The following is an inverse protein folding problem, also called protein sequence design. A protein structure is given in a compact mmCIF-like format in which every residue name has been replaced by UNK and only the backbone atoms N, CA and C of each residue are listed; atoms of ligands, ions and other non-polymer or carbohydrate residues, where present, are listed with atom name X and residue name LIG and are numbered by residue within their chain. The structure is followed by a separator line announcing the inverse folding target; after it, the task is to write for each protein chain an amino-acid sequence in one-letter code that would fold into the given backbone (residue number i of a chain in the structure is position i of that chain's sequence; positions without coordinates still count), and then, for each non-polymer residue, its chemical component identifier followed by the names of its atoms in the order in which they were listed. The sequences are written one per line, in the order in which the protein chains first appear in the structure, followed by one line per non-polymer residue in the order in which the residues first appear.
data_IF_779224156277
#
_entry.id   IF_779224156277
#
_cell.length_a   1.000
_cell.length_b   1.000
_cell.length_c   1.000
_cell.angle_alpha   90.00
_cell.angle_beta   90.00
_cell.angle_gamma   90.00
#
_symmetry.space_group_name_H-M   'P 1'
#
loop_
_entity.id
_entity.type
_entity.pdbx_description
1 polymer ?
#
# COMPACT_ATOMS: atom_id res chain seq x y z
N UNK A 1 -23.81 14.20 6.52
CA UNK A 1 -24.01 14.29 5.37
C UNK A 1 -22.81 15.51 4.83
N UNK A 2 -23.37 16.35 4.76
CA UNK A 2 -22.43 17.97 3.62
C UNK A 2 -21.20 18.35 4.86
N UNK A 3 -21.56 18.38 5.64
CA UNK A 3 -20.00 18.81 6.82
C UNK A 3 -19.09 17.31 7.06
N UNK A 4 -19.84 15.94 7.13
CA UNK A 4 -18.79 14.76 7.75
C UNK A 4 -18.52 13.93 6.62
N UNK A 5 -19.30 13.62 5.76
CA UNK A 5 -18.54 12.61 4.91
C UNK A 5 -17.81 13.01 3.38
N UNK A 6 -17.02 13.03 3.26
CA UNK A 6 -15.37 13.21 2.37
C UNK A 6 -15.40 11.95 1.46
N UNK A 7 -15.27 12.15 0.08
CA UNK A 7 -14.78 10.86 -0.33
C UNK A 7 -14.19 11.70 -2.01
N UNK A 8 -13.07 10.86 -1.90
CA UNK A 8 -11.85 10.76 -3.08
C UNK A 8 -11.94 9.40 -3.62
N UNK A 9 -11.83 9.64 -5.44
CA UNK A 9 -11.84 8.58 -6.25
C UNK A 9 -10.84 8.84 -7.62
N UNK A 10 -9.81 8.49 -8.09
CA UNK A 10 -9.41 9.01 -8.96
C UNK A 10 -10.60 9.10 -10.37
N UNK A 11 -11.37 7.92 -10.36
CA UNK A 11 -12.64 8.12 -11.67
C UNK A 11 -13.80 9.07 -11.17
N UNK A 12 -13.95 10.32 -12.26
CA UNK A 12 -14.85 10.75 -12.52
C UNK A 12 -16.48 9.52 -12.24
N UNK A 13 -16.10 8.78 -12.69
CA UNK A 13 -17.55 8.00 -13.04
C UNK A 13 -18.27 7.35 -11.72
N UNK A 14 -17.18 6.77 -11.21
CA UNK A 14 -17.06 6.61 -9.50
C UNK A 14 -17.46 7.76 -8.54
N UNK A 15 -16.91 8.79 -8.67
CA UNK A 15 -17.89 10.04 -8.17
C UNK A 15 -18.99 10.07 -8.34
N UNK A 16 -19.19 10.09 -9.44
CA UNK A 16 -20.81 10.39 -9.80
C UNK A 16 -22.04 9.48 -9.08
N UNK A 17 -21.35 7.62 -9.58
CA UNK A 17 -22.25 7.23 -8.86
C UNK A 17 -22.60 6.71 -7.35
N UNK A 18 -21.21 7.34 -6.89
CA UNK A 18 -21.30 7.55 -5.35
C UNK A 18 -22.17 8.78 -4.54
N UNK A 19 -22.06 9.58 -5.28
CA UNK A 19 -23.07 11.17 -5.53
C UNK A 19 -24.29 10.85 -5.33
N UNK A 20 -24.90 9.81 -6.22
CA UNK A 20 -25.83 8.97 -6.88
C UNK A 20 -26.80 8.35 -5.82
N UNK A 21 -25.47 6.93 -5.29
CA UNK A 21 -25.85 6.25 -4.19
C UNK A 21 -26.00 6.88 -2.93
N UNK A 22 -25.33 8.02 -2.37
CA UNK A 22 -25.61 8.88 -1.33
C UNK A 22 -26.95 9.81 -1.35
N UNK A 23 -27.19 10.16 -2.34
CA UNK A 23 -28.33 11.16 -2.76
C UNK A 23 -29.36 10.22 -2.30
N UNK A 24 -29.70 8.83 -3.10
CA UNK A 24 -30.63 7.69 -2.52
C UNK A 24 -30.61 7.26 -1.61
N UNK A 25 -29.59 7.21 -0.80
CA UNK A 25 -29.56 6.76 0.70
C UNK A 25 -30.43 8.07 1.75
N UNK A 26 -29.68 9.28 1.19
CA UNK A 26 -30.20 10.26 1.84
C UNK A 26 -31.58 9.92 1.89
N UNK A 27 -32.69 9.96 0.45
CA UNK A 27 -33.79 10.05 0.87
C UNK A 27 -34.85 8.72 1.29
N UNK A 28 -33.81 7.72 1.00
CA UNK A 28 -34.24 6.35 1.90
C UNK A 28 -34.46 6.58 3.53
N UNK A 29 -33.71 7.85 3.82
CA UNK A 29 -33.77 7.88 5.44
C UNK A 29 -34.79 9.16 5.91
N UNK A 30 -34.77 10.12 4.82
CA UNK A 30 -35.25 11.09 5.04
C UNK A 30 -36.36 11.43 3.40
N UNK A 31 -37.26 11.60 3.50
CA UNK A 31 -38.12 11.93 2.11
C UNK A 31 -37.84 13.60 1.88
N UNK A 32 -37.62 14.44 2.40
CA UNK A 32 -37.04 15.94 3.10
C UNK A 32 -35.68 16.19 2.61
N UNK A 33 -34.87 15.16 2.71
CA UNK A 33 -33.45 15.17 2.45
C UNK A 33 -33.26 15.81 0.84
N UNK A 34 -32.27 16.77 0.89
CA UNK A 34 -31.94 17.45 -0.11
C UNK A 34 -30.56 18.35 0.18
N UNK A 35 -29.28 17.81 0.04
CA UNK A 35 -28.26 18.03 0.24
C UNK A 35 -27.97 18.90 -0.62
N UNK A 36 -27.21 19.68 -0.02
CA UNK A 36 -26.94 21.15 -1.09
C UNK A 36 -25.56 20.75 -1.44
N UNK A 37 -24.73 20.44 -0.74
CA UNK A 37 -23.36 19.93 -0.97
C UNK A 37 -23.07 18.70 -0.73
N UNK A 38 -22.20 17.98 -1.65
CA UNK A 38 -21.68 16.61 -1.26
C UNK A 38 -19.97 17.20 -1.36
N UNK A 39 -19.05 16.32 -0.60
CA UNK A 39 -17.80 16.30 -0.72
C UNK A 39 -17.11 15.56 -0.90
N UNK A 40 -17.22 15.45 -2.72
CA UNK A 40 -16.74 13.87 -3.39
C UNK A 40 -16.07 14.76 -4.56
N UNK A 41 -14.82 14.15 -5.13
CA UNK A 41 -13.95 14.84 -6.02
C UNK A 41 -13.40 13.96 -6.67
N UNK A 42 -13.36 13.99 -7.74
CA UNK A 42 -12.23 12.91 -8.50
C UNK A 42 -10.95 14.43 -8.67
N UNK A 43 -10.03 14.22 -8.35
CA UNK A 43 -8.93 15.15 -8.95
C UNK A 43 -8.82 14.74 -10.21
N UNK A 44 -9.43 15.90 -11.18
CA UNK A 44 -9.03 15.44 -13.14
C UNK A 44 -8.15 16.69 -12.65
N UNK A 45 -6.85 17.46 -12.64
CA UNK A 45 -5.85 18.13 -12.80
C UNK A 45 -4.88 18.26 -13.36
N UNK A 46 -5.16 18.58 -14.68
CA UNK A 46 -4.35 18.30 -16.04
C UNK A 46 -3.40 19.90 -16.31
N UNK A 47 -4.07 20.40 -15.47
CA UNK A 47 -3.20 21.64 -15.25
C UNK A 47 -1.83 21.81 -14.35
N UNK A 48 -1.77 20.74 -13.28
CA UNK A 48 -0.96 20.59 -12.97
C UNK A 48 0.75 20.03 -13.51
N UNK A 49 0.19 19.19 -14.71
CA UNK A 49 1.46 18.75 -15.66
C UNK A 49 1.61 19.53 -16.50
N UNK A 50 1.13 20.68 -16.93
CA UNK A 50 1.81 21.43 -17.96
C UNK A 50 2.46 22.24 -17.99
N UNK A 51 3.25 22.88 -18.69
CA UNK A 51 4.94 23.43 -18.31
C UNK A 51 4.48 25.06 -17.91
N UNK A 52 5.33 25.36 -17.16
CA UNK A 52 4.92 26.47 -16.20
C UNK A 52 4.89 28.04 -17.19
N UNK A 53 5.03 28.35 -18.32
CA UNK A 53 5.16 28.99 -19.56
C UNK A 53 3.73 28.59 -20.29
N UNK A 54 3.04 27.73 -19.72
CA UNK A 54 1.73 27.22 -20.84
C UNK A 54 0.98 28.48 -20.49
N UNK A 55 -0.04 28.66 -21.70
CA UNK A 55 -0.49 29.89 -21.77
C UNK A 55 -1.62 30.14 -20.82
N UNK A 56 -1.93 28.99 -20.25
CA UNK A 56 -3.32 28.43 -19.58
C UNK A 56 -3.04 28.85 -18.05
N UNK A 57 -1.79 28.33 -17.81
CA UNK A 57 -1.20 28.26 -16.06
C UNK A 57 -1.15 30.31 -16.02
N UNK A 58 -0.41 30.84 -17.47
CA UNK A 58 0.07 32.38 -17.32
C UNK A 58 -1.13 33.00 -17.21
N UNK A 59 -2.52 32.52 -17.67
CA UNK A 59 -3.15 33.05 -18.04
C UNK A 59 -3.89 33.65 -16.49
N UNK A 60 -4.19 32.42 -15.88
CA UNK A 60 -4.45 31.57 -14.66
C UNK A 60 -3.85 32.50 -13.47
N UNK A 61 -2.46 32.49 -13.59
CA UNK A 61 -1.55 33.34 -12.42
C UNK A 61 -1.91 34.74 -12.73
N UNK A 62 -2.16 34.94 -13.94
CA UNK A 62 -2.26 36.51 -13.90
C UNK A 62 -3.69 37.40 -13.54
N UNK A 63 -4.70 36.22 -13.69
CA UNK A 63 -6.14 36.51 -12.81
C UNK A 63 -6.68 36.49 -11.49
N UNK A 64 -5.95 35.07 -11.11
CA UNK A 64 -5.88 34.83 -10.14
C UNK A 64 -4.74 35.99 -8.98
N UNK A 65 -3.79 36.95 -9.78
CA UNK A 65 -3.37 38.32 -8.86
C UNK A 65 -4.03 39.09 -9.09
N UNK A 66 -4.73 39.34 -10.33
CA UNK A 66 -5.08 40.73 -10.40
C UNK A 66 -6.78 40.71 -9.66
N UNK A 67 -7.21 39.23 -9.41
CA UNK A 67 -8.83 39.32 -8.90
C UNK A 67 -8.92 39.05 -7.20
N UNK A 68 -7.64 38.59 -7.12
CA UNK A 68 -7.62 38.04 -5.87
C UNK A 68 -6.80 38.02 -5.10
N UNK A 69 -5.44 38.62 -5.97
CA UNK A 69 -4.29 39.42 -4.76
C UNK A 69 -3.39 37.82 -4.75
N UNK A 70 -3.61 36.87 -5.29
CA UNK A 70 -2.63 35.96 -4.70
C UNK A 70 -1.12 36.29 -5.87
N UNK A 71 -0.17 35.77 -4.81
CA UNK A 71 0.90 36.27 -5.90
C UNK A 71 1.15 34.85 -6.76
N UNK A 72 2.00 35.34 -8.14
CA UNK A 72 2.14 34.35 -9.02
C UNK A 72 3.02 33.54 -8.68
N UNK A 73 4.34 33.48 -7.71
CA UNK A 73 5.12 32.17 -7.50
C UNK A 73 4.09 31.63 -6.25
N UNK A 74 3.08 32.09 -5.73
CA UNK A 74 2.27 31.33 -4.88
C UNK A 74 1.74 30.34 -5.60
N UNK A 75 0.41 30.58 -6.59
CA UNK A 75 -0.08 30.39 -7.72
C UNK A 75 0.83 29.24 -8.27
N UNK A 76 1.77 29.53 -8.86
CA UNK A 76 3.03 28.04 -9.55
C UNK A 76 3.30 27.23 -8.45
N UNK A 77 3.29 27.48 -7.42
CA UNK A 77 3.88 26.32 -6.42
C UNK A 77 2.72 25.52 -5.94
N UNK A 78 1.43 26.26 -5.64
CA UNK A 78 0.71 25.32 -5.62
C UNK A 78 0.21 24.69 -7.05
N UNK A 79 -0.03 24.81 -7.61
CA UNK A 79 -0.23 23.91 -8.92
C UNK A 79 0.98 23.03 -8.94
N UNK A 80 2.29 23.06 -8.71
CA UNK A 80 3.03 22.01 -8.80
C UNK A 80 3.09 21.32 -8.11
N UNK A 81 2.43 21.58 -6.54
CA UNK A 81 2.62 21.31 -5.57
C UNK A 81 1.28 19.93 -5.74
N UNK A 82 0.18 20.16 -6.57
CA UNK A 82 -1.12 19.40 -7.31
C UNK A 82 -0.81 18.28 -8.67
N UNK A 83 0.78 18.36 -8.83
CA UNK A 83 0.98 17.79 -10.03
C UNK A 83 1.10 16.32 -9.81
N UNK A 84 -0.07 15.62 -10.74
CA UNK A 84 -0.19 14.15 -10.44
C UNK A 84 -1.33 13.82 -9.50
N UNK A 85 -2.03 14.40 -8.91
CA UNK A 85 -3.52 14.06 -7.82
C UNK A 85 -3.60 13.06 -8.80
N UNK A 86 -3.82 13.40 -10.46
CA UNK A 86 -4.74 12.29 -11.01
C UNK A 86 -4.48 10.62 -11.01
N UNK A 87 -3.13 10.26 -10.60
CA UNK A 87 -2.53 9.44 -10.49
C UNK A 87 -2.18 8.84 -8.76
N UNK A 88 -1.84 9.51 -8.18
CA UNK A 88 -1.14 9.37 -6.93
C UNK A 88 -2.67 9.71 -6.27
N UNK A 89 -3.77 10.35 -6.15
CA UNK A 89 -5.13 10.54 -5.48
C UNK A 89 -4.64 11.01 -4.23
N UNK A 90 -5.42 10.70 -2.92
CA UNK A 90 -5.12 10.87 -1.78
C UNK A 90 -3.52 10.37 -0.93
N UNK A 91 -2.92 9.85 -1.85
CA UNK A 91 -1.49 9.89 -0.99
C UNK A 91 -0.75 11.09 -1.23
N UNK A 92 -1.05 12.13 -2.51
CA UNK A 92 -0.09 13.16 -2.34
C UNK A 92 -0.30 14.02 -0.94
N UNK A 93 0.76 14.55 -0.62
CA UNK A 93 0.96 15.27 1.05
C UNK A 93 0.81 16.53 0.40
N UNK A 94 -0.26 16.95 -0.45
CA UNK A 94 -0.75 18.46 -0.57
C UNK A 94 -0.41 19.30 1.20
N UNK A 95 -0.73 18.97 2.23
CA UNK A 95 -0.62 19.78 2.95
C UNK A 95 0.50 20.59 3.14
N UNK A 96 1.83 19.27 3.51
CA UNK A 96 2.96 20.06 3.54
C UNK A 96 3.64 20.50 2.27
N UNK A 97 3.24 20.67 1.11
CA UNK A 97 3.69 21.39 -0.42
C UNK A 97 2.97 22.66 -0.13
N UNK A 98 1.87 23.04 0.46
CA UNK A 98 0.98 24.28 0.59
C UNK A 98 1.58 24.91 1.42
N UNK A 99 2.06 24.44 2.56
CA UNK A 99 2.33 25.23 3.65
C UNK A 99 3.90 25.73 4.01
N UNK A 100 4.79 24.77 3.14
CA UNK A 100 5.99 24.97 2.21
C UNK A 100 5.70 26.18 1.27
N UNK A 101 5.07 26.54 0.58
CA UNK A 101 4.66 27.96 -0.47
C UNK A 101 4.50 28.74 0.40
N UNK A 102 3.61 28.62 1.49
CA UNK A 102 3.01 29.51 1.70
C UNK A 102 3.91 30.27 3.13
N UNK A 103 4.67 29.75 3.79
CA UNK A 103 6.16 29.69 4.50
C UNK A 103 7.18 30.81 3.85
N UNK A 104 7.16 30.22 2.42
CA UNK A 104 8.18 31.14 1.89
C UNK A 104 7.45 32.72 0.54
N UNK A 105 6.75 32.95 1.26
CA UNK A 105 5.93 34.11 0.73
C UNK A 105 5.56 34.54 2.23
N UNK A 106 5.89 35.91 2.70
CA UNK A 106 5.61 36.88 3.07
C UNK A 106 4.25 37.55 2.59
N UNK A 107 3.34 36.36 3.61
CA UNK A 107 1.47 37.17 2.53
C UNK A 107 1.22 37.99 3.78
N UNK A 108 1.19 39.22 3.63
CA UNK A 108 0.73 40.51 4.31
C UNK A 108 -0.59 40.24 4.08
N UNK A 109 -1.75 39.43 4.90
CA UNK A 109 -2.85 39.65 4.94
C UNK A 109 -3.38 40.48 5.66
N UNK A 110 -4.01 41.59 4.77
CA UNK A 110 -4.98 42.53 5.44
C UNK A 110 -6.38 42.12 6.28
N UNK A 111 -6.35 42.09 7.29
CA UNK A 111 -7.34 42.06 7.90
C UNK A 111 -8.65 43.13 8.71
N UNK A 112 -9.46 43.00 8.63
CA UNK A 112 -10.46 44.64 8.90
C UNK A 112 -11.16 44.02 10.40
N UNK A 113 -10.56 44.33 11.35
CA UNK A 113 -10.80 44.24 12.91
C UNK A 113 -11.77 46.00 13.33
N UNK A 114 -12.74 45.56 13.72
CA UNK A 114 -13.64 46.26 14.45
C UNK A 114 -14.91 46.31 14.63
N UNK A 115 -15.44 46.54 16.04
CA UNK A 115 -16.88 46.51 16.39
C UNK A 115 -17.25 48.65 15.99
N UNK A 116 -18.11 47.89 14.83
CA UNK A 116 -18.61 49.77 13.82
C UNK A 116 -18.80 50.59 14.92
N UNK A 117 -18.75 51.87 14.70
CA UNK A 117 -19.15 53.24 15.72
C UNK A 117 -20.39 53.33 15.20
N UNK A 118 -21.36 53.99 15.54
CA UNK A 118 -22.77 54.16 14.97
C UNK A 118 -22.98 54.90 14.95
N UNK A 119 -22.03 56.06 14.90
CA UNK A 119 -22.28 57.16 14.82
C UNK A 119 -20.58 58.07 13.86
N UNK A 120 -20.30 58.06 12.94
CA UNK A 120 -19.45 58.43 11.94
C UNK A 120 -18.85 57.93 10.70
N UNK A 121 -18.71 58.29 9.39
CA UNK A 121 -17.89 57.62 8.42
C UNK A 121 -16.57 57.68 8.19
N UNK A 122 -16.10 56.21 9.52
CA UNK A 122 -14.68 55.48 9.53
C UNK A 122 -14.60 54.32 9.06
N UNK A 123 -14.03 54.45 7.76
CA UNK A 123 -13.47 52.65 7.00
C UNK A 123 -13.05 52.61 8.12
N UNK A 124 -13.40 51.00 8.19
CA UNK A 124 -12.94 50.05 9.38
C UNK A 124 -10.94 50.47 9.26
N UNK A 125 -9.94 50.55 10.18
CA UNK A 125 -8.72 50.39 10.12
C UNK A 125 -8.18 49.08 9.57
N UNK A 126 -7.77 48.85 8.55
CA UNK A 126 -6.95 47.41 8.35
C UNK A 126 -5.79 47.53 8.76
N UNK A 127 -5.63 46.54 9.66
CA UNK A 127 -4.66 46.17 10.51
C UNK A 127 -3.84 44.94 9.97
N UNK A 128 -2.30 45.14 9.53
CA UNK A 128 -1.56 43.95 9.26
C UNK A 128 -1.32 43.00 10.46
N UNK A 129 -2.02 41.72 10.24
CA UNK A 129 -2.00 40.71 11.06
C UNK A 129 -0.93 39.43 10.72
N UNK A 130 0.40 38.85 11.18
CA UNK A 130 0.64 37.73 11.02
C UNK A 130 -0.24 36.51 10.73
N UNK A 131 -1.14 36.10 9.94
CA UNK A 131 -1.32 34.82 10.19
C UNK A 131 -0.79 33.51 10.35
N UNK A 132 -1.04 32.64 11.11
CA UNK A 132 -0.59 31.14 10.89
C UNK A 132 -0.52 30.55 9.77
N UNK A 133 0.53 29.96 9.55
CA UNK A 133 0.43 28.71 8.13
C UNK A 133 -0.68 28.45 8.07
N UNK A 134 -1.24 27.46 8.77
CA UNK A 134 -2.97 27.18 8.55
C UNK A 134 -4.16 28.37 8.24
N UNK A 135 -4.26 29.19 8.83
CA UNK A 135 -4.70 30.93 8.88
C UNK A 135 -4.34 31.20 7.34
N UNK A 136 -3.48 31.13 6.83
CA UNK A 136 -3.36 32.03 5.60
C UNK A 136 -3.63 30.54 4.73
N UNK A 137 -3.42 29.26 4.92
CA UNK A 137 -3.79 28.69 3.87
C UNK A 137 -5.90 28.34 3.96
N UNK A 138 -6.30 28.43 5.15
CA UNK A 138 -7.45 28.66 4.47
C UNK A 138 -7.90 29.72 4.21
N UNK A 139 -6.97 31.44 4.11
CA UNK A 139 -7.99 32.16 3.48
C UNK A 139 -7.53 32.01 2.15
N UNK A 140 -6.66 31.52 1.90
CA UNK A 140 -5.80 31.25 0.07
C UNK A 140 -6.94 30.90 -0.25
N UNK A 141 -7.64 29.28 0.21
CA UNK A 141 -8.55 28.38 -0.31
C UNK A 141 -9.75 28.85 -0.30
N UNK A 142 -9.89 29.66 0.55
CA UNK A 142 -11.92 30.73 0.85
C UNK A 142 -11.60 31.52 -0.68
N UNK A 143 -10.50 32.65 -0.42
CA UNK A 143 -9.76 33.46 -1.53
C UNK A 143 -10.34 32.71 -3.28
N UNK A 144 -9.92 31.46 -3.00
CA UNK A 144 -9.62 30.93 -4.88
C UNK A 144 -11.24 30.61 -5.20
N UNK A 145 -11.68 30.18 -3.64
CA UNK A 145 -13.20 29.60 -3.77
C UNK A 145 -14.18 30.57 -4.13
N UNK A 146 -13.97 31.64 -3.78
CA UNK A 146 -14.49 33.10 -4.03
C UNK A 146 -14.42 33.07 -5.55
N UNK A 147 -13.08 33.08 -5.94
CA UNK A 147 -12.70 33.68 -7.18
C UNK A 147 -13.27 32.08 -8.72
N UNK A 148 -13.29 31.31 -8.12
CA UNK A 148 -14.58 30.45 -8.97
C UNK A 148 -15.72 30.43 -9.14
N UNK A 149 -16.28 31.18 -7.73
CA UNK A 149 -17.65 31.35 -7.48
C UNK A 149 -17.95 32.24 -8.77
N UNK A 150 -17.31 33.47 -8.87
CA UNK A 150 -17.60 34.61 -9.22
C UNK A 150 -17.00 34.17 -11.13
N UNK A 151 -16.44 33.69 -11.12
CA UNK A 151 -15.80 33.05 -13.12
C UNK A 151 -16.70 31.76 -13.35
N UNK A 152 -17.34 31.06 -12.76
CA UNK A 152 -18.41 30.28 -13.18
C UNK A 152 -19.13 30.48 -14.18
N UNK A 153 -19.64 31.93 -14.29
CA UNK A 153 -20.73 32.92 -15.07
C UNK A 153 -20.47 33.04 -16.24
N UNK A 154 -20.83 31.69 -17.22
CA UNK A 154 -21.43 32.15 -19.37
C UNK A 154 -20.13 32.18 -19.91
N UNK A 155 -18.88 33.00 -19.54
CA UNK A 155 -18.39 34.36 -21.04
C UNK A 155 -16.94 33.51 -21.47
N UNK A 156 -16.55 32.51 -21.22
CA UNK A 156 -15.27 32.19 -21.34
C UNK A 156 -15.30 30.69 -21.56
N UNK A 157 -15.07 29.63 -22.36
CA UNK A 157 -15.25 28.31 -22.72
C UNK A 157 -14.00 27.43 -21.82
N UNK A 158 -12.69 28.73 -21.98
CA UNK A 158 -11.88 28.03 -21.82
C UNK A 158 -11.56 28.10 -20.18
N UNK A 159 -12.01 29.10 -19.58
CA UNK A 159 -11.77 29.67 -17.79
C UNK A 159 -12.48 28.81 -17.78
N UNK A 160 -13.63 28.10 -17.99
CA UNK A 160 -14.90 27.07 -17.60
C UNK A 160 -14.41 26.06 -17.36
N UNK A 161 -13.65 25.49 -18.36
CA UNK A 161 -12.80 24.25 -18.33
C UNK A 161 -11.33 24.33 -17.08
N UNK A 162 -10.82 25.21 -16.88
CA UNK A 162 -9.94 25.33 -16.02
C UNK A 162 -10.66 25.77 -14.60
N UNK A 163 -11.25 26.56 -14.90
CA UNK A 163 -12.08 26.82 -13.23
C UNK A 163 -12.64 25.26 -12.78
N UNK A 164 -13.35 24.75 -13.64
CA UNK A 164 -13.26 23.10 -13.09
C UNK A 164 -12.35 22.75 -12.65
N UNK A 165 -11.16 22.20 -13.12
CA UNK A 165 -9.86 21.19 -12.96
C UNK A 165 -9.55 22.09 -11.08
N UNK A 166 -9.26 24.06 -11.42
CA UNK A 166 -9.03 24.12 -10.23
C UNK A 166 -9.98 24.11 -8.95
N UNK A 167 -10.96 23.91 -9.32
CA UNK A 167 -12.13 23.87 -8.19
C UNK A 167 -11.98 22.55 -7.78
N UNK A 168 -11.58 21.39 -8.71
CA UNK A 168 -11.34 20.06 -8.04
C UNK A 168 -9.91 20.33 -7.16
N UNK A 169 -9.10 20.53 -8.09
CA UNK A 169 -7.73 20.63 -6.85
C UNK A 169 -7.98 21.15 -5.59
N UNK A 170 -9.47 22.41 -5.48
CA UNK A 170 -9.19 23.24 -4.10
C UNK A 170 -9.87 22.55 -3.00
N UNK A 171 -10.90 21.97 -3.74
CA UNK A 171 -11.64 20.88 -2.92
C UNK A 171 -10.81 19.65 -2.65
N UNK A 172 -9.82 19.42 -3.51
CA UNK A 172 -9.22 17.82 -3.11
C UNK A 172 -8.01 18.33 -1.68
N UNK A 173 -8.02 19.77 -2.06
CA UNK A 173 -6.79 19.86 -1.04
C UNK A 173 -6.70 19.94 0.75
N UNK A 174 -8.63 21.05 0.58
CA UNK A 174 -9.77 20.29 1.54
C UNK A 174 -9.85 19.37 2.35
N UNK A 175 -9.80 17.88 0.91
CA UNK A 175 -10.24 16.76 2.19
C UNK A 175 -8.94 15.91 1.91
N UNK A 176 -8.04 16.35 2.00
CA UNK A 176 -6.81 15.74 1.95
C UNK A 176 -5.90 15.95 3.08
N UNK A 177 -6.57 16.57 4.43
CA UNK A 177 -6.52 17.11 5.67
C UNK A 177 -5.60 16.04 6.19
N UNK A 178 -4.46 16.21 6.60
CA UNK A 178 -3.47 15.50 7.41
C UNK A 178 -4.55 15.76 9.40
N UNK A 179 -4.40 14.36 9.75
CA UNK A 179 -4.77 14.30 11.59
C UNK A 179 -6.22 14.87 11.80
N UNK A 180 -7.62 15.12 10.48
CA UNK A 180 -8.25 15.71 10.73
C UNK A 180 -9.60 14.97 10.84
N UNK A 181 -9.70 13.70 10.24
CA UNK A 181 -10.57 12.48 10.23
C UNK A 181 -10.68 11.47 11.45
N UNK A 182 -11.83 11.57 11.98
CA UNK A 182 -12.60 10.08 12.82
C UNK A 182 -12.29 9.53 12.09
N UNK A 183 -12.61 9.16 10.75
CA UNK A 183 -12.32 7.58 10.46
C UNK A 183 -12.11 7.63 9.32
N UNK A 184 -10.67 6.92 8.48
CA UNK A 184 -10.84 6.39 7.31
C UNK A 184 -11.34 5.23 6.53
N UNK A 185 -11.58 5.10 5.55
CA UNK A 185 -11.89 3.92 5.42
C UNK A 185 -11.82 4.25 3.84
N UNK A 186 -10.84 2.88 2.87
CA UNK A 186 -10.64 3.12 1.73
C UNK A 186 -10.27 1.57 1.16
N UNK A 187 -10.48 1.02 0.15
CA UNK A 187 -10.09 -0.13 -0.80
C UNK A 187 -9.03 0.49 -1.95
N UNK A 188 -6.99 0.98 -1.34
CA UNK A 188 -6.27 1.25 -2.08
C UNK A 188 -5.99 0.48 -3.70
N UNK A 189 -5.84 0.69 -4.33
CA UNK A 189 -5.69 0.14 -5.59
C UNK A 189 -4.23 -1.24 -5.37
N UNK A 190 -4.06 -2.14 -6.21
CA UNK A 190 -3.72 -2.88 -6.22
C UNK A 190 -2.57 -3.11 -7.29
N UNK A 191 -1.75 -2.55 -7.02
CA UNK A 191 -0.67 -2.78 -8.16
C UNK A 191 0.99 -2.31 -7.82
N UNK A 192 1.80 -3.22 -8.01
CA UNK A 192 2.98 -3.16 -8.10
C UNK A 192 3.68 -1.78 -8.76
N UNK A 193 4.83 -1.35 -8.32
CA UNK A 193 4.59 -0.51 -8.90
C UNK A 193 6.03 -0.44 -9.98
N UNK A 194 5.63 -0.51 -11.05
CA UNK A 194 6.46 -0.07 -12.03
C UNK A 194 7.28 0.97 -12.24
N UNK A 195 8.63 1.07 -12.82
CA UNK A 195 9.31 2.52 -13.06
C UNK A 195 8.26 3.70 -13.79
N UNK A 196 6.91 3.78 -12.88
CA UNK A 196 6.76 5.22 -13.45
C UNK A 196 7.05 6.18 -12.92
N UNK A 197 6.68 7.36 -12.92
CA UNK A 197 6.27 8.52 -12.68
C UNK A 197 5.86 8.93 -10.57
N UNK A 198 5.04 7.62 -11.00
CA UNK A 198 4.39 7.56 -9.40
C UNK A 198 5.30 7.10 -8.52
N UNK A 199 5.80 6.10 -8.98
CA UNK A 199 6.93 5.15 -7.82
C UNK A 199 8.04 6.18 -7.55
N UNK A 200 8.78 7.36 -7.85
CA UNK A 200 9.51 8.23 -7.68
C UNK A 200 8.86 8.92 -6.26
N UNK A 201 7.85 9.74 -5.69
CA UNK A 201 7.19 10.17 -5.18
C UNK A 201 6.59 9.44 -4.27
N UNK A 202 6.39 7.76 -4.88
CA UNK A 202 6.10 6.75 -3.50
C UNK A 202 7.18 6.34 -2.42
N UNK A 203 8.03 6.38 -3.78
CA UNK A 203 10.04 5.58 -2.71
C UNK A 203 10.44 6.78 -2.36
N UNK A 204 10.45 8.13 -2.55
CA UNK A 204 10.44 9.48 -1.21
C UNK A 204 9.88 9.55 -0.89
N UNK A 205 8.36 9.63 -0.49
CA UNK A 205 7.41 10.02 0.61
C UNK A 205 6.98 9.14 1.42
N UNK A 206 6.99 7.25 1.02
CA UNK A 206 6.59 6.33 1.41
C UNK A 206 7.77 5.30 1.13
N UNK A 207 8.91 5.21 1.55
CA UNK A 207 9.88 4.73 0.96
C UNK A 207 9.17 2.94 1.59
N UNK A 208 8.76 3.03 2.91
CA UNK A 208 8.38 1.69 3.23
C UNK A 208 7.09 0.32 2.56
N UNK A 209 6.63 1.43 1.78
CA UNK A 209 5.37 1.40 1.50
C UNK A 209 5.89 0.75 -0.32
N UNK A 210 7.12 1.41 -0.85
CA UNK A 210 7.36 1.38 -2.11
C UNK A 210 7.37 0.10 -2.65
N UNK A 211 7.05 -1.23 -2.08
CA UNK A 211 6.36 -2.44 -2.82
C UNK A 211 5.28 -2.12 -4.09
N UNK A 212 4.10 -1.61 -3.09
CA UNK A 212 2.78 -1.81 -3.80
C UNK A 212 2.45 -0.18 -3.53
N UNK A 213 1.32 -0.05 -4.36
CA UNK A 213 0.90 1.28 -3.97
C UNK A 213 0.17 1.25 -2.73
N UNK A 214 -1.04 -0.11 -2.79
CA UNK A 214 -1.76 -0.31 -1.17
C UNK A 214 -1.20 -0.07 -0.14
N UNK A 215 0.33 -0.30 -0.33
CA UNK A 215 1.33 -0.28 1.17
C UNK A 215 1.36 0.94 1.65
N UNK A 216 1.68 1.80 0.65
CA UNK A 216 1.66 3.30 0.84
C UNK A 216 0.62 3.79 1.51
N UNK A 217 -0.43 3.15 1.10
CA UNK A 217 -1.61 3.93 2.09
C UNK A 217 -1.89 3.18 3.60
N UNK A 218 -1.49 2.56 3.93
CA UNK A 218 -1.53 1.90 5.02
C UNK A 218 -0.95 2.95 5.80
N UNK A 219 0.03 3.71 5.56
CA UNK A 219 0.62 4.73 6.39
C UNK A 219 -0.02 6.16 6.31
N UNK A 220 -0.64 6.54 4.95
CA UNK A 220 -0.89 7.58 4.49
C UNK A 220 -2.81 7.94 5.67
N UNK A 221 -3.52 6.79 5.22
CA UNK A 221 -4.38 6.56 6.01
C UNK A 221 -4.40 6.74 7.54
N UNK A 222 -3.64 6.72 8.32
CA UNK A 222 -3.06 6.64 9.64
C UNK A 222 -2.64 8.29 9.66
N UNK A 223 -1.88 8.96 8.99
CA UNK A 223 -1.63 10.47 8.14
C UNK A 223 -2.99 11.22 8.46
N UNK A 224 -4.32 10.47 7.85
CA UNK A 224 -5.14 11.55 7.23
C UNK A 224 -6.14 11.30 8.81
N UNK A 225 -5.83 10.26 9.86
CA UNK A 225 -6.70 10.20 10.67
C UNK A 225 -6.79 11.04 12.30
N UNK A 226 -7.12 11.60 12.60
CA UNK A 226 -6.79 12.36 13.86
C UNK A 226 -6.39 11.50 14.69
N UNK A 227 -5.17 12.17 15.73
CA UNK A 227 -5.37 11.74 17.02
C UNK A 227 -6.49 10.74 17.95
N UNK A 228 -6.16 9.18 18.30
CA UNK A 228 -7.20 8.72 18.76
C UNK A 228 -8.16 7.80 17.62
N UNK A 229 -8.06 8.53 15.98
CA UNK A 229 -9.09 8.17 14.77
C UNK A 229 -8.34 6.73 14.49
N UNK A 230 -9.29 6.23 13.46
CA UNK A 230 -9.65 4.97 12.85
C UNK A 230 -8.79 5.27 11.28
N UNK A 231 -7.74 4.00 11.04
CA UNK A 231 -7.61 3.90 9.58
C UNK A 231 -8.12 2.36 9.43
N UNK A 232 -8.88 1.90 8.45
CA UNK A 232 -9.98 1.13 8.09
C UNK A 232 -9.20 0.89 6.41
N UNK A 233 -8.57 0.02 5.75
CA UNK A 233 -8.38 -0.52 4.55
C UNK A 233 -8.51 -1.79 4.41
N UNK A 234 -8.83 -2.22 3.20
CA UNK A 234 -8.88 -3.29 2.83
C UNK A 234 -7.72 -3.92 1.68
N UNK A 235 -6.76 -3.93 1.95
CA UNK A 235 -5.44 -4.44 1.14
C UNK A 235 -5.36 -5.65 1.62
N UNK A 236 -3.87 -6.53 0.31
CA UNK A 236 -3.57 -7.32 -0.01
C UNK A 236 -3.10 -8.27 1.34
N UNK A 237 -3.58 -9.18 1.68
CA UNK A 237 -2.79 -10.28 2.93
C UNK A 237 -1.43 -10.44 2.76
N UNK A 238 -0.78 -10.34 1.19
CA UNK A 238 0.64 -10.97 1.65
C UNK A 238 1.59 -9.50 2.44
N UNK A 239 1.19 -8.13 2.94
CA UNK A 239 1.71 -7.68 3.83
C UNK A 239 1.88 -8.05 5.37
N UNK A 240 1.32 -8.64 5.40
CA UNK A 240 1.06 -9.34 6.72
C UNK A 240 2.55 -10.63 7.07
N UNK A 241 2.72 -11.37 5.79
CA UNK A 241 3.96 -11.93 5.85
C UNK A 241 5.18 -11.78 5.04
N UNK A 242 4.98 -11.06 3.57
CA UNK A 242 6.42 -11.12 3.19
C UNK A 242 7.56 -10.13 3.40
N UNK A 243 8.65 -10.94 3.24
CA UNK A 243 9.86 -9.90 3.51
C UNK A 243 9.64 -8.11 2.95
N UNK A 244 9.19 -8.62 1.56
CA UNK A 244 9.53 -6.69 1.08
C UNK A 244 8.54 -6.13 2.15
N UNK A 245 7.27 -6.44 2.67
CA UNK A 245 6.22 -5.50 3.62
C UNK A 245 7.48 -5.39 5.12
N UNK A 246 8.59 -6.39 5.37
CA UNK A 246 8.71 -6.15 7.16
C UNK A 246 8.90 -4.24 7.77
N UNK A 247 9.60 -3.91 6.94
CA UNK A 247 9.93 -2.47 7.36
C UNK A 247 8.84 -1.45 7.37
N UNK A 248 7.92 -2.05 6.57
CA UNK A 248 6.43 -1.43 6.81
C UNK A 248 5.79 -1.82 7.96
N UNK A 249 5.45 -3.20 8.19
CA UNK A 249 4.97 -3.65 9.41
C UNK A 249 5.58 -3.41 10.23
N UNK A 250 6.41 -3.61 10.79
CA UNK A 250 7.61 -2.96 11.73
C UNK A 250 7.39 -1.53 11.91
N UNK A 251 7.46 -0.40 11.05
CA UNK A 251 6.93 0.59 11.59
C UNK A 251 5.09 1.16 12.30
N UNK A 252 4.25 0.20 11.45
CA UNK A 252 3.04 0.26 11.49
C UNK A 252 2.71 -0.22 13.30
N UNK A 253 3.32 -1.41 13.43
CA UNK A 253 3.02 -2.06 15.24
C UNK A 253 3.90 -1.37 15.65
N UNK A 254 5.01 -0.62 15.82
CA UNK A 254 5.27 -0.15 16.63
C UNK A 254 5.02 1.69 17.03
N UNK A 255 4.49 2.26 16.13
CA UNK A 255 3.71 3.87 15.75
C UNK A 255 2.38 3.48 16.31
N UNK A 256 1.14 2.76 15.25
CA UNK A 256 0.38 2.75 15.83
C UNK A 256 -0.29 1.37 15.95
N UNK A 257 -1.78 1.83 16.40
CA UNK A 257 -2.01 0.64 17.22
C UNK A 257 -3.31 -0.36 16.16
N UNK A 258 -2.64 -1.45 15.88
CA UNK A 258 -3.28 -3.05 15.44
C UNK A 258 -4.69 -3.12 16.47
N UNK A 259 -5.78 -2.86 16.09
CA UNK A 259 -7.18 -3.10 16.57
C UNK A 259 -7.85 -4.66 15.97
N UNK A 260 -7.76 -4.40 14.91
CA UNK A 260 -8.52 -5.93 14.06
C UNK A 260 -8.02 -6.04 12.64
N UNK A 261 -7.80 -7.02 12.30
CA UNK A 261 -7.65 -7.82 11.04
C UNK A 261 -8.65 -9.03 11.07
N UNK A 262 -9.29 -8.13 9.42
CA UNK A 262 -10.31 -9.18 8.75
C UNK A 262 -9.65 -10.09 7.62
N UNK A 263 -9.20 -11.26 7.86
CA UNK A 263 -8.85 -12.51 7.39
C UNK A 263 -9.29 -12.92 5.87
N UNK A 264 -9.87 -12.09 5.11
CA UNK A 264 -10.87 -12.74 4.17
C UNK A 264 -9.99 -14.04 3.57
N UNK A 265 -8.68 -13.94 3.52
CA UNK A 265 -8.07 -14.78 2.29
C UNK A 265 -8.72 -14.55 1.25
N UNK A 266 -8.60 -15.39 -0.06
CA UNK A 266 -9.43 -15.51 -1.13
C UNK A 266 -10.89 -15.10 -1.07
N UNK A 267 -11.41 -14.48 -2.82
CA UNK A 267 -12.58 -14.17 -3.08
C UNK A 267 -13.41 -13.46 -1.70
N UNK A 268 -12.71 -12.21 -1.71
CA UNK A 268 -13.51 -11.61 -1.33
C UNK A 268 -14.70 -10.45 -2.54
N UNK A 269 -14.21 -10.69 -3.54
CA UNK A 269 -15.11 -9.76 -3.98
C UNK A 269 -15.90 -10.98 -5.20
N UNK A 270 -16.94 -10.60 -5.50
CA UNK A 270 -18.01 -11.45 -6.09
C UNK A 270 -17.84 -11.62 -7.78
N UNK A 271 -17.36 -10.50 -8.38
CA UNK A 271 -17.11 -10.15 -9.67
C UNK A 271 -15.88 -10.54 -10.01
N UNK A 272 -14.87 -10.99 -9.10
CA UNK A 272 -13.13 -11.16 -9.45
C UNK A 272 -13.58 -12.99 -9.42
N UNK A 273 -13.23 -13.23 -10.56
CA UNK A 273 -13.22 -14.98 -10.80
C UNK A 273 -12.36 -15.45 -11.08
N UNK A 274 -11.38 -15.46 -9.85
CA UNK A 274 -9.73 -16.53 -9.73
C UNK A 274 -9.54 -16.06 -8.15
N UNK A 275 -9.13 -17.44 -7.36
CA UNK A 275 -8.48 -17.13 -6.43
C UNK A 275 -7.38 -16.37 -6.24
N UNK A 276 -6.64 -15.46 -7.00
CA UNK A 276 -5.51 -14.54 -7.10
C UNK A 276 -5.14 -13.73 -5.78
N UNK A 277 -5.99 -13.31 -5.28
CA UNK A 277 -6.17 -12.18 -4.87
C UNK A 277 -6.56 -12.84 -3.62
N UNK A 278 -6.00 -12.57 -2.32
CA UNK A 278 -6.10 -12.90 -1.22
C UNK A 278 -5.47 -11.42 -0.41
N UNK A 279 -7.22 -10.98 0.49
CA UNK A 279 -7.29 -9.99 1.63
C UNK A 279 -7.76 -9.85 2.55
N UNK A 280 -6.67 -8.72 3.07
CA UNK A 280 -7.36 -8.62 4.64
C UNK A 280 -7.71 -6.86 4.74
N UNK A 281 -9.05 -6.67 5.76
CA UNK A 281 -9.10 -5.74 6.41
C UNK A 281 -8.27 -5.44 7.67
N UNK A 282 -7.54 -4.23 7.44
CA UNK A 282 -6.42 -3.55 8.44
C UNK A 282 -6.97 -2.42 9.06
N UNK A 283 -7.55 -2.74 10.48
CA UNK A 283 -8.36 -1.46 10.85
C UNK A 283 -7.07 -1.03 12.22
N UNK A 284 -6.34 0.16 11.93
CA UNK A 284 -5.45 0.95 13.03
C UNK A 284 -5.95 1.55 13.51
N UNK A 285 -5.99 2.41 14.86
CA UNK A 285 -6.32 2.98 16.03
C UNK A 285 -4.94 4.09 15.70
N UNK A 286 -5.27 5.27 15.67
CA UNK A 286 -3.81 6.65 15.44
C UNK A 286 -3.23 6.07 16.48
N UNK A 287 -2.74 6.03 17.12
CA UNK A 287 -1.62 6.49 18.98
C UNK A 287 -1.18 5.19 19.27
N UNK A 288 -0.29 5.15 20.47
CA UNK A 288 0.25 4.26 21.26
C UNK A 288 -0.21 3.09 21.01
N UNK A 289 0.43 1.90 20.48
CA UNK A 289 0.47 0.27 20.28
C UNK A 289 -0.61 -0.19 21.74
N UNK A 290 -0.94 -1.08 21.55
CA UNK A 290 -1.79 -2.22 22.54
C UNK A 290 -0.77 -3.00 22.28
N UNK A 291 -1.56 -4.17 23.46
CA UNK A 291 -1.10 -5.71 23.52
C UNK A 291 -1.79 -6.64 23.50
N UNK A 292 -3.23 -6.26 22.57
CA UNK A 292 -4.67 -7.07 22.49
C UNK A 292 -4.90 -6.45 21.00
N UNK A 293 -5.20 -7.40 19.88
CA UNK A 293 -5.83 -7.29 19.03
C UNK A 293 -6.46 -8.30 18.84
N UNK A 294 -7.64 -7.92 17.95
CA UNK A 294 -8.17 -9.14 17.29
C UNK A 294 -8.05 -9.30 15.11
N UNK A 295 -7.70 -10.50 15.14
CA UNK A 295 -8.04 -11.60 14.06
C UNK A 295 -9.36 -11.89 13.80
N UNK A 296 -10.03 -12.04 12.69
CA UNK A 296 -11.22 -12.82 12.47
C UNK A 296 -10.80 -13.54 11.02
N UNK A 297 -10.79 -14.68 11.42
CA UNK A 297 -10.97 -15.78 10.22
C UNK A 297 -11.67 -16.53 9.38
N UNK A 298 -12.66 -15.35 8.60
CA UNK A 298 -13.98 -16.11 8.12
C UNK A 298 -14.14 -17.18 6.96
N UNK A 299 -12.65 -17.69 6.68
CA UNK A 299 -12.13 -18.41 5.36
C UNK A 299 -11.30 -19.57 6.41
N UNK A 300 -12.19 -20.64 6.69
CA UNK A 300 -11.53 -22.23 6.84
C UNK A 300 -10.29 -22.22 6.05
N UNK A 301 -8.78 -22.49 7.09
CA UNK A 301 -7.65 -23.02 5.76
C UNK A 301 -8.35 -24.01 4.82
N UNK A 302 -9.05 -24.59 5.25
CA UNK A 302 -9.26 -26.09 4.31
C UNK A 302 -10.67 -25.62 2.95
N UNK A 303 -11.42 -24.70 3.41
CA UNK A 303 -12.57 -24.29 2.39
C UNK A 303 -11.76 -23.83 1.21
N UNK A 304 -12.74 -24.83 0.15
CA UNK A 304 -12.03 -24.70 -1.15
C UNK A 304 -13.27 -24.45 -2.30
N UNK A 305 -14.14 -23.51 -1.48
CA UNK A 305 -15.60 -23.45 -1.98
C UNK A 305 -15.25 -22.20 -3.03
N UNK A 306 -16.33 -22.45 -4.49
CA UNK A 306 -16.19 -21.50 -5.41
C UNK A 306 -17.87 -21.26 -5.65
N UNK A 307 -18.51 -21.58 -5.25
CA UNK A 307 -19.61 -21.27 -5.57
C UNK A 307 -20.28 -19.34 -5.26
N UNK A 308 -21.50 -19.32 -5.49
CA UNK A 308 -21.86 -17.93 -5.64
C UNK A 308 -22.44 -17.92 -4.01
N UNK A 309 -22.83 -18.47 -3.64
CA UNK A 309 -22.79 -18.56 -1.67
C UNK A 309 -21.35 -18.31 -1.19
N UNK A 310 -20.30 -18.31 -1.49
CA UNK A 310 -19.29 -18.17 -1.03
C UNK A 310 -18.94 -16.26 -0.22
N UNK A 311 -19.55 -15.65 -0.83
CA UNK A 311 -19.12 -13.93 -0.25
C UNK A 311 -19.90 -13.62 0.68
N UNK A 312 -21.10 -14.45 0.91
CA UNK A 312 -22.88 -14.50 1.85
C UNK A 312 -22.13 -15.25 2.97
N UNK A 313 -21.46 -16.37 3.14
CA UNK A 313 -20.90 -17.27 3.43
C UNK A 313 -19.87 -16.35 4.56
N UNK A 314 -18.92 -15.84 3.93
CA UNK A 314 -17.50 -15.14 4.67
C UNK A 314 -18.18 -13.86 5.37
N UNK A 315 -19.33 -13.05 4.85
CA UNK A 315 -19.70 -12.00 5.50
C UNK A 315 -20.64 -11.87 6.71
N UNK A 316 -21.32 -13.74 6.58
CA UNK A 316 -21.96 -13.89 7.54
C UNK A 316 -21.34 -14.38 8.86
N UNK A 317 -19.71 -15.48 8.05
CA UNK A 317 -18.49 -15.32 9.28
C UNK A 317 -18.02 -14.38 10.04
N UNK A 318 -17.86 -12.93 9.09
CA UNK A 318 -17.27 -11.98 9.82
C UNK A 318 -18.23 -10.95 10.83
N UNK A 319 -19.66 -11.10 10.53
CA UNK A 319 -20.42 -10.36 11.55
C UNK A 319 -20.52 -11.86 12.63
N UNK A 320 -20.39 -12.84 12.33
CA UNK A 320 -20.35 -14.07 13.63
C UNK A 320 -19.28 -14.18 14.25
N UNK A 321 -18.37 -13.43 13.96
CA UNK A 321 -16.56 -13.31 14.70
C UNK A 321 -16.20 -14.78 14.46
N UNK A 322 -16.19 -15.47 13.63
CA UNK A 322 -15.85 -17.38 13.10
C UNK A 322 -14.22 -16.98 13.10
N UNK A 323 -13.42 -17.50 13.68
CA UNK A 323 -12.35 -18.14 13.62
C UNK A 323 -11.72 -16.73 14.47
N UNK A 324 -12.42 -16.11 15.75
CA UNK A 324 -11.52 -15.08 15.96
C UNK A 324 -10.15 -15.69 16.77
N UNK A 325 -9.09 -14.83 16.81
CA UNK A 325 -8.25 -14.96 17.91
C UNK A 325 -8.07 -13.65 18.49
N UNK A 326 -7.46 -13.70 19.50
CA UNK A 326 -6.78 -12.60 20.42
C UNK A 326 -5.38 -12.99 20.31
N UNK A 327 -4.47 -11.65 19.90
CA UNK A 327 -3.01 -11.81 19.96
C UNK A 327 -2.60 -10.60 20.05
N UNK A 328 -1.11 -10.53 20.73
CA UNK A 328 -0.31 -9.28 20.94
C UNK A 328 0.20 -8.99 19.44
N UNK A 329 -0.06 -7.49 18.67
CA UNK A 329 0.74 -7.71 17.88
C UNK A 329 2.39 -7.35 18.07
N UNK A 330 2.73 -7.51 18.78
CA UNK A 330 4.19 -6.67 19.41
C UNK A 330 4.78 -8.67 19.60
N UNK A 331 4.08 -9.24 20.04
CA UNK A 331 4.92 -10.53 20.34
C UNK A 331 5.33 -11.48 18.54
N UNK A 332 5.39 -10.75 17.89
CA UNK A 332 6.06 -11.25 16.80
C UNK A 332 7.40 -10.67 16.54
N UNK A 333 8.14 -10.03 17.05
CA UNK A 333 9.13 -9.56 17.60
C UNK A 333 10.33 -10.35 17.54
N UNK A 334 9.76 -11.74 17.91
CA UNK A 334 10.89 -12.98 18.19
C UNK A 334 11.24 -13.37 16.91
N UNK A 335 9.93 -13.18 15.42
CA UNK A 335 10.12 -13.65 14.67
C UNK A 335 11.04 -13.02 13.65
N UNK A 336 12.13 -13.03 12.91
CA UNK A 336 12.31 -12.43 11.70
C UNK A 336 11.81 -12.02 10.74
N UNK A 337 11.90 -10.64 10.33
CA UNK A 337 10.61 -9.98 9.37
C UNK A 337 9.66 -9.72 9.90
N UNK A 338 9.16 -10.06 11.89
CA UNK A 338 7.97 -10.19 12.00
C UNK A 338 6.84 -9.95 11.58
N UNK A 339 6.67 -11.63 10.86
CA UNK A 339 5.37 -11.42 10.20
C UNK A 339 3.70 -11.69 11.24
N UNK A 340 3.02 -11.21 11.03
CA UNK A 340 1.79 -11.23 11.90
C UNK A 340 0.80 -12.43 12.00
N UNK A 341 1.20 -13.61 12.27
CA UNK A 341 1.33 -15.19 12.46
C UNK A 341 -0.15 -14.65 13.88
N UNK A 342 -1.34 -14.55 13.88
CA UNK A 342 -2.55 -14.37 14.83
C UNK A 342 -2.79 -15.47 15.14
N UNK A 343 -2.46 -16.53 14.44
CA UNK A 343 -3.24 -18.24 15.30
C UNK A 343 -1.94 -18.80 16.03
N UNK A 344 -0.70 -18.16 16.19
CA UNK A 344 0.58 -18.49 17.26
C UNK A 344 0.15 -18.35 18.38
N UNK A 345 -0.03 -18.87 19.63
CA UNK A 345 -0.10 -18.53 20.83
C UNK A 345 0.82 -17.95 21.20
N UNK A 346 0.80 -17.33 22.43
CA UNK A 346 1.97 -16.39 23.56
C UNK A 346 2.63 -17.86 23.94
N UNK A 347 1.99 -18.89 24.44
CA UNK A 347 3.35 -19.83 24.60
C UNK A 347 3.69 -20.47 23.43
N UNK A 348 3.54 -20.43 22.31
CA UNK A 348 4.09 -21.00 21.36
C UNK A 348 5.54 -20.26 20.95
N UNK A 349 4.86 -19.01 20.29
CA UNK A 349 6.28 -17.82 20.50
C UNK A 349 7.20 -17.84 21.59
N UNK A 350 6.80 -18.37 22.59
CA UNK A 350 7.86 -18.10 23.74
C UNK A 350 8.32 -19.18 23.76
N UNK A 351 8.73 -20.50 23.29
CA UNK A 351 8.84 -21.83 23.05
C UNK A 351 9.89 -21.87 21.67
N UNK A 352 9.00 -21.04 20.66
CA UNK A 352 9.94 -20.78 18.87
C UNK A 352 11.49 -19.45 19.86
N UNK A 353 11.02 -18.77 20.50
CA UNK A 353 12.24 -17.60 20.67
C UNK A 353 13.46 -18.30 21.79
N UNK A 354 12.90 -19.58 22.73
CA UNK A 354 13.72 -19.82 23.34
C UNK A 354 14.68 -21.38 22.39
N UNK A 355 13.84 -21.86 21.45
CA UNK A 355 14.40 -22.76 20.72
C UNK A 355 15.81 -22.45 19.77
N UNK A 356 16.92 -23.73 19.83
CA UNK A 356 17.80 -23.44 18.62
C UNK A 356 17.55 -23.43 16.85
N UNK A 357 17.65 -22.36 16.34
CA UNK A 357 17.41 -22.64 14.98
C UNK A 357 18.15 -23.22 14.50
N UNK A 358 17.61 -23.83 13.68
CA UNK A 358 18.62 -24.94 12.28
C UNK A 358 19.71 -24.30 11.80
N UNK A 359 19.17 -23.17 11.67
CA UNK A 359 20.40 -21.77 10.85
C UNK A 359 21.77 -21.51 11.59
N UNK A 360 21.48 -21.59 13.07
CA UNK A 360 22.56 -21.27 13.86
C UNK A 360 23.44 -22.40 14.29
N UNK A 361 23.04 -23.85 13.94
CA UNK A 361 23.53 -25.14 13.86
C UNK A 361 24.06 -25.80 12.29
N UNK A 362 23.73 -24.89 11.51
CA UNK A 362 24.10 -25.90 10.38
C UNK A 362 23.33 -24.63 8.77
N UNK A 363 24.49 -24.53 7.99
CA UNK A 363 24.35 -23.45 7.36
C UNK A 363 23.15 -24.36 6.52
N UNK A 364 21.84 -23.66 6.06
CA UNK A 364 20.97 -24.63 4.84
C UNK A 364 21.70 -23.80 3.57
N UNK A 365 21.92 -25.18 2.89
CA UNK A 365 22.45 -24.43 1.60
C UNK A 365 21.74 -24.83 0.36
N UNK A 366 21.54 -24.28 -0.28
CA UNK A 366 20.51 -24.71 -1.83
C UNK A 366 21.01 -25.95 -2.20
N UNK A 367 20.23 -26.94 -2.73
CA UNK A 367 20.11 -27.83 -3.54
C UNK A 367 20.90 -27.44 -4.69
N UNK A 368 21.62 -28.75 -5.48
CA UNK A 368 21.55 -28.27 -6.88
C UNK A 368 20.41 -27.89 -7.99
N UNK A 369 21.02 -26.76 -8.35
CA UNK A 369 20.07 -25.91 -9.53
C UNK A 369 20.84 -26.28 -10.68
N UNK A 370 19.65 -27.00 -11.37
CA UNK A 370 20.61 -26.96 -12.97
C UNK A 370 20.13 -26.24 -13.86
N UNK A 371 19.20 -25.25 -13.91
CA UNK A 371 18.90 -24.23 -14.55
C UNK A 371 18.04 -24.93 -15.90
N UNK A 372 18.21 -26.21 -15.94
CA UNK A 372 17.69 -26.69 -17.18
C UNK A 372 16.84 -28.57 -17.27
N UNK A 373 15.92 -28.74 -16.16
CA UNK A 373 15.49 -30.01 -16.07
C UNK A 373 15.86 -30.82 -17.19
N UNK A 374 15.37 -30.55 -18.24
CA UNK A 374 15.28 -30.97 -19.61
C UNK A 374 16.08 -31.40 -20.19
N UNK A 375 17.52 -30.88 -19.75
CA UNK A 375 18.72 -31.24 -20.21
C UNK A 375 19.23 -32.03 -19.27
N UNK A 376 19.25 -31.49 -18.57
CA UNK A 376 20.24 -32.48 -17.47
C UNK A 376 19.45 -33.37 -16.44
N UNK A 377 18.36 -33.95 -16.28
CA UNK A 377 17.94 -35.08 -15.57
C UNK A 377 17.28 -35.97 -16.19
N UNK A 378 16.98 -37.00 -16.70
CA UNK A 378 16.71 -38.13 -17.10
C UNK A 378 15.86 -38.87 -15.89
N UNK A 379 15.20 -40.16 -16.08
CA UNK A 379 14.69 -41.44 -15.17
C UNK A 379 16.12 -42.37 -15.61
N UNK A 380 16.38 -43.01 -14.29
CA UNK A 380 18.10 -44.25 -14.48
C UNK A 380 17.53 -45.03 -15.81
N UNK A 381 16.63 -45.23 -15.91
CA UNK A 381 16.39 -46.51 -17.06
C UNK A 381 16.29 -45.32 -18.58
N UNK A 382 16.23 -44.45 -18.75
CA UNK A 382 16.70 -43.62 -19.89
C UNK A 382 18.25 -43.64 -20.17
N UNK A 383 19.26 -44.07 -19.54
CA UNK A 383 20.36 -43.40 -19.70
C UNK A 383 21.82 -44.53 -19.55
N UNK A 384 20.89 -46.27 -19.44
CA UNK A 384 21.57 -47.24 -19.36
C UNK A 384 22.42 -47.16 -18.22
N UNK A 385 22.60 -48.88 -17.56
CA UNK A 385 23.28 -48.78 -16.46
C UNK A 385 24.99 -48.31 -16.17
N UNK A 386 25.47 -48.61 -17.56
CA UNK A 386 26.82 -48.51 -17.65
C UNK A 386 27.12 -46.95 -17.54
N UNK A 387 26.40 -46.06 -17.79
CA UNK A 387 26.61 -44.59 -18.14
C UNK A 387 26.63 -44.04 -16.79
N UNK A 388 25.96 -44.75 -15.70
CA UNK A 388 25.74 -44.01 -14.37
C UNK A 388 26.86 -44.16 -13.56
N UNK A 389 27.74 -43.15 -12.83
CA UNK A 389 28.68 -43.56 -11.80
C UNK A 389 27.79 -43.93 -10.81
N UNK A 390 28.26 -45.29 -10.53
CA UNK A 390 27.93 -46.14 -9.37
C UNK A 390 29.00 -46.30 -8.70
N UNK A 391 29.13 -46.22 -7.00
CA UNK A 391 30.58 -46.04 -6.17
C UNK A 391 29.94 -46.97 -5.42
N UNK A 392 30.71 -48.55 -4.55
CA UNK A 392 30.29 -49.00 -3.36
C UNK A 392 30.33 -48.15 -2.29
N UNK A 393 29.49 -48.15 -1.38
CA UNK A 393 29.75 -47.18 -0.01
C UNK A 393 30.53 -46.88 0.39
N UNK A 394 31.52 -48.69 0.39
CA UNK A 394 32.65 -48.61 1.12
C UNK A 394 33.95 -48.22 0.71
N UNK A 395 33.78 -47.25 -0.52
CA UNK A 395 34.84 -46.39 -1.32
C UNK A 395 34.72 -44.66 -1.36
N UNK A 396 35.98 -44.18 -1.84
CA UNK A 396 35.74 -43.00 -1.94
C UNK A 396 35.08 -42.33 -3.27
N UNK A 397 34.58 -41.41 -3.17
CA UNK A 397 33.78 -41.28 -4.82
C UNK A 397 34.98 -40.80 -5.63
N UNK A 398 35.26 -40.86 -6.63
CA UNK A 398 35.88 -40.76 -7.11
C UNK A 398 36.09 -39.40 -7.57
N UNK A 399 37.93 -38.67 -7.41
CA UNK A 399 37.91 -37.33 -7.58
C UNK A 399 37.30 -36.84 -9.13
N UNK A 400 37.36 -37.52 -10.08
CA UNK A 400 36.60 -37.05 -11.67
C UNK A 400 35.31 -37.72 -11.95
N UNK A 401 34.11 -37.24 -12.12
CA UNK A 401 33.45 -38.36 -12.77
C UNK A 401 33.14 -38.72 -14.04
N UNK A 402 34.06 -39.35 -14.56
CA UNK A 402 34.13 -39.90 -16.07
C UNK A 402 32.45 -40.83 -16.89
N UNK A 403 31.78 -40.72 -16.12
CA UNK A 403 30.51 -41.48 -16.18
C UNK A 403 29.48 -39.66 -16.57
N UNK A 404 28.80 -40.27 -18.22
CA UNK A 404 27.71 -39.16 -18.25
C UNK A 404 26.75 -38.89 -16.82
N UNK A 405 26.51 -39.69 -16.04
CA UNK A 405 25.34 -39.50 -15.54
C UNK A 405 25.76 -39.75 -13.67
N UNK A 406 24.93 -39.39 -13.02
CA UNK A 406 25.10 -39.84 -11.76
C UNK A 406 23.69 -39.59 -11.07
N UNK A 407 23.64 -40.35 -9.88
CA UNK A 407 22.30 -40.51 -8.63
C UNK A 407 21.65 -38.88 -8.36
N UNK A 408 20.39 -38.54 -8.60
CA UNK A 408 20.09 -37.52 -8.27
C UNK A 408 18.72 -37.32 -7.86
N UNK A 409 18.98 -36.69 -6.51
CA UNK A 409 17.87 -36.65 -6.13
C UNK A 409 17.24 -35.12 -5.70
N UNK A 410 15.85 -35.13 -6.31
CA UNK A 410 15.55 -34.12 -6.42
C UNK A 410 14.50 -33.48 -6.16
N UNK A 411 14.11 -34.16 -4.44
CA UNK A 411 12.89 -33.85 -3.59
C UNK A 411 11.66 -35.22 -4.03
N UNK A 412 11.10 -35.00 -3.00
CA UNK A 412 10.23 -36.22 -3.11
C UNK A 412 9.03 -36.12 -3.16
N UNK A 413 8.70 -35.39 -4.60
CA UNK A 413 7.76 -35.47 -5.27
C UNK A 413 6.51 -35.54 -4.29
N UNK A 414 6.56 -34.60 -3.10
CA UNK A 414 5.57 -34.84 -2.29
C UNK A 414 5.48 -36.06 -0.88
N UNK A 415 6.16 -37.25 -1.26
CA UNK A 415 6.73 -37.88 -0.37
C UNK A 415 7.17 -37.50 1.10
N UNK A 416 6.44 -38.22 2.24
CA UNK A 416 7.44 -37.61 3.16
C UNK A 416 8.57 -38.71 3.63
N UNK A 417 9.38 -38.43 4.00
CA UNK A 417 10.87 -39.09 4.88
C UNK A 417 11.76 -39.51 3.62
N UNK A 418 11.47 -39.96 1.98
CA UNK A 418 12.55 -40.34 1.30
C UNK A 418 12.00 -40.18 0.12
N UNK A 419 13.23 -39.73 -0.67
CA UNK A 419 13.42 -39.75 -2.47
C UNK A 419 13.46 -41.24 -2.92
N UNK A 420 12.91 -41.13 -4.16
CA UNK A 420 12.83 -42.52 -4.76
C UNK A 420 13.91 -42.80 -5.21
N UNK A 421 15.09 -41.64 -5.45
CA UNK A 421 15.87 -41.41 -5.96
C UNK A 421 15.75 -42.26 -7.52
N UNK A 422 14.63 -41.94 -8.45
CA UNK A 422 14.88 -42.43 -9.76
C UNK A 422 15.30 -41.24 -10.60
N UNK A 423 15.82 -40.06 -10.57
CA UNK A 423 16.51 -39.19 -11.36
C UNK A 423 18.06 -39.90 -11.51
N UNK A 424 18.53 -39.19 -12.25
CA UNK A 424 19.86 -39.12 -12.58
C UNK A 424 20.06 -37.76 -12.92
N UNK A 425 21.39 -36.81 -12.95
CA UNK A 425 21.94 -35.92 -13.40
C UNK A 425 23.02 -36.42 -14.08
N UNK A 426 23.36 -35.49 -15.23
CA UNK A 426 24.15 -35.64 -15.97
C UNK A 426 25.48 -34.70 -15.82
N UNK A 427 26.34 -35.35 -15.12
CA UNK A 427 27.68 -35.11 -14.15
C UNK A 427 28.77 -34.96 -14.31
N UNK A 428 29.22 -35.66 -16.08
CA UNK A 428 30.26 -35.86 -16.16
C UNK A 428 31.08 -34.36 -16.19
N UNK A 429 32.44 -35.16 -15.65
CA UNK A 429 33.53 -34.28 -15.01
C UNK A 429 33.17 -33.17 -14.18
N UNK A 430 32.76 -33.78 -13.03
CA UNK A 430 32.05 -33.36 -11.99
C UNK A 430 31.30 -31.91 -12.34
N UNK A 431 30.33 -32.48 -13.19
CA UNK A 431 28.74 -31.44 -13.75
C UNK A 431 29.22 -29.97 -14.78
N UNK A 432 30.68 -30.63 -15.34
CA UNK A 432 31.06 -29.36 -16.22
C UNK A 432 29.90 -28.39 -16.54
N UNK A 433 28.85 -28.96 -17.82
CA UNK A 433 28.13 -28.37 -18.07
C UNK A 433 26.96 -27.63 -17.46
N UNK A 434 26.97 -28.25 -16.43
CA UNK A 434 25.19 -27.74 -15.26
C UNK A 434 26.53 -26.07 -14.78
N UNK A 435 27.66 -26.75 -14.57
CA UNK A 435 28.48 -25.69 -13.85
C UNK A 435 28.43 -24.53 -14.87
N UNK A 436 28.74 -24.34 -15.81
CA UNK A 436 28.87 -23.30 -16.72
C UNK A 436 28.22 -22.91 -17.27
N UNK A 437 26.77 -23.63 -17.74
CA UNK A 437 24.97 -23.11 -17.53
C UNK A 437 25.03 -22.15 -16.09
N UNK A 438 25.21 -22.29 -15.26
CA UNK A 438 24.83 -21.65 -14.04
C UNK A 438 25.92 -20.26 -14.11
N UNK A 439 27.17 -20.37 -14.31
CA UNK A 439 27.35 -19.60 -14.33
C UNK A 439 27.43 -18.20 -15.77
N UNK A 440 27.38 -18.93 -16.64
CA UNK A 440 26.13 -18.08 -18.23
C UNK A 440 25.12 -17.47 -17.34
N UNK A 441 24.35 -18.03 -16.68
CA UNK A 441 22.72 -17.34 -16.32
C UNK A 441 23.07 -17.02 -15.16
N UNK A 442 23.92 -16.86 -14.27
CA UNK A 442 23.91 -15.80 -12.77
C UNK A 442 24.82 -15.87 -12.09
N UNK A 443 25.98 -15.66 -12.96
CA UNK A 443 27.32 -14.57 -12.25
C UNK A 443 28.48 -16.26 -12.17
N UNK A 444 27.79 -16.95 -11.33
CA UNK A 444 28.32 -18.13 -10.37
C UNK A 444 27.61 -19.21 -10.56
N UNK A 445 28.62 -20.29 -10.11
CA UNK A 445 28.24 -21.71 -10.16
C UNK A 445 27.68 -22.05 -9.12
N UNK A 446 28.50 -21.26 -7.84
CA UNK A 446 28.14 -21.55 -6.39
C UNK A 446 26.91 -20.52 -5.68
N UNK A 447 25.54 -20.73 -5.21
CA UNK A 447 25.07 -19.85 -5.04
C UNK A 447 24.84 -20.04 -3.46
N UNK A 448 24.99 -19.45 -2.53
CA UNK A 448 24.84 -19.54 -1.17
C UNK A 448 23.40 -18.56 -1.06
N UNK A 449 22.28 -19.33 -0.33
CA UNK A 449 21.54 -18.82 0.49
C UNK A 449 21.67 -17.70 1.44
N UNK A 450 21.08 -16.24 1.17
CA UNK A 450 20.84 -15.37 2.32
C UNK A 450 20.00 -15.84 3.60
N UNK A 451 20.34 -15.83 4.40
CA UNK A 451 19.94 -17.58 5.70
C UNK A 451 18.79 -16.79 6.01
N UNK A 452 17.96 -15.67 5.61
CA UNK A 452 16.76 -15.48 6.27
C UNK A 452 15.57 -16.48 6.06
N UNK A 453 15.35 -17.84 5.84
CA UNK A 453 14.18 -18.21 5.84
C UNK A 453 13.99 -19.47 6.19
N UNK A 454 15.23 -20.49 6.72
CA UNK A 454 15.12 -21.84 7.01
C UNK A 454 14.44 -21.91 8.93
N UNK A 455 13.55 -21.66 9.11
CA UNK A 455 12.79 -21.36 10.42
C UNK A 455 12.57 -22.88 10.84
N UNK A 456 13.03 -23.87 10.78
CA UNK A 456 12.73 -25.43 11.11
C UNK A 456 13.41 -25.55 12.90
N UNK A 457 12.09 -25.83 13.49
CA UNK A 457 11.87 -26.33 14.69
C UNK A 457 12.91 -27.49 15.39
N UNK A 458 13.92 -27.47 16.00
CA UNK A 458 14.08 -28.76 15.62
C UNK A 458 13.66 -29.71 16.79
N UNK A 459 12.76 -30.75 16.45
CA UNK A 459 12.24 -32.07 17.12
C UNK A 459 13.03 -32.87 17.78
N UNK A 460 12.85 -32.33 19.22
CA UNK A 460 14.14 -33.36 20.05
C UNK A 460 13.06 -34.77 19.98
N UNK A 461 13.67 -35.95 19.55
CA UNK A 461 13.41 -37.47 19.69
C UNK A 461 13.41 -37.63 21.56
N UNK A 462 11.92 -37.87 21.25
CA UNK A 462 11.47 -38.80 22.73
C UNK A 462 12.42 -40.06 22.73
#
# INVERSE_FOLDING_TARGET
MENNLHGIDIDPRAIQIAAAGLYVKAKSLSSAARPKKMNLVAPVFQLGNLPADDPAIVHLRHDLKRDVGIPEELTTRLLSGLAGVDYLGSLLKVDAAVEGALASVELEFQRERGQGSLFGDARFPTEQVKLTAGEAKATVLDKLEAFLGKHSGADDLGLRLDGEQLAAGVRFVRMVREGSYDVVVGNPPYQGLSKTASFEYVAKDYPRGKADLYAAFLERGLELARPGGISALLTMRGWMFLGQFAELRKHLLKTADLRLLGDVDRGAFEDVPDEVLATVMSLFRRGAPSEEAVALQPTPPEDRSRDGGRTNRKRAAVLAQVGRHEFDPRGFEVIEGEPIVYWWSREFLARYAGAEKLGDVSPAKFGLNTGNNGRFIRQWWESGRTNILCVPLTEPKPASCEKMWSWFLNGAAGASWIDAGDQVIRWMWNGLEVRILAEFLYGSYSRQSGTSVFTGIRASPS
#
